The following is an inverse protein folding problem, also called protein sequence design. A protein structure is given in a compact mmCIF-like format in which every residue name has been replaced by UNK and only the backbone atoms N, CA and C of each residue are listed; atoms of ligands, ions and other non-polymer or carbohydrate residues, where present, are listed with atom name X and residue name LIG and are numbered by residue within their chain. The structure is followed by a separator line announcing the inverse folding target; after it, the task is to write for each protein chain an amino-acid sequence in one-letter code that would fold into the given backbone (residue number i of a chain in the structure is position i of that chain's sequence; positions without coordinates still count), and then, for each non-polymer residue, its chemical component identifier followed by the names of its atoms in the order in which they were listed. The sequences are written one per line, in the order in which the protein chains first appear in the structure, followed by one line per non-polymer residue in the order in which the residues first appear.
data_IF_958885261386
#
_entry.id   IF_958885261386
#
_cell.length_a   1.000
_cell.length_b   1.000
_cell.length_c   1.000
_cell.angle_alpha   90.00
_cell.angle_beta   90.00
_cell.angle_gamma   90.00
#
_symmetry.space_group_name_H-M   'P 1'
#
loop_
_entity.id
_entity.type
_entity.pdbx_description
1 polymer ?
#
# COMPACT_ATOMS: atom_id res chain seq x y z
N UNK A 1 -11.06 -3.60 -11.65
CA UNK A 1 -11.71 -3.75 -10.49
C UNK A 1 -11.36 -5.31 -9.14
N UNK A 2 -10.98 -5.83 -10.03
CA UNK A 2 -10.66 -7.18 -9.78
C UNK A 2 -9.38 -7.13 -8.85
N UNK A 3 -8.39 -6.61 -9.50
CA UNK A 3 -7.37 -5.85 -9.01
C UNK A 3 -7.70 -5.44 -7.54
N UNK A 4 -8.29 -4.32 -6.58
CA UNK A 4 -8.36 -3.40 -5.68
C UNK A 4 -9.15 -4.94 -5.08
N UNK A 5 -9.72 -5.64 -5.29
CA UNK A 5 -10.95 -6.72 -4.51
C UNK A 5 -10.01 -7.44 -3.87
N UNK A 6 -9.02 -8.43 -4.56
CA UNK A 6 -8.00 -8.94 -4.48
C UNK A 6 -6.72 -8.56 -3.30
N UNK A 7 -6.43 -7.02 -3.54
CA UNK A 7 -5.42 -6.56 -2.64
C UNK A 7 -6.13 -6.25 -1.59
N UNK A 8 -7.25 -5.81 -1.67
CA UNK A 8 -8.24 -5.31 -0.05
C UNK A 8 -8.24 -6.51 0.63
N UNK A 9 -8.69 -7.89 0.07
CA UNK A 9 -9.10 -8.95 0.73
C UNK A 9 -7.15 -9.24 1.58
N UNK A 10 -6.27 -9.26 0.50
CA UNK A 10 -5.27 -9.68 0.91
C UNK A 10 -4.45 -8.95 2.13
N UNK A 11 -4.89 -7.70 1.79
CA UNK A 11 -4.24 -6.84 2.64
C UNK A 11 -4.88 -7.02 4.49
N UNK A 12 -6.48 -7.21 4.01
CA UNK A 12 -7.27 -7.44 5.69
C UNK A 12 -6.65 -8.75 5.83
N UNK A 13 -6.61 -9.96 5.57
CA UNK A 13 -6.09 -11.34 6.20
C UNK A 13 -4.76 -11.41 6.60
N UNK A 14 -4.08 -10.72 6.11
CA UNK A 14 -2.45 -10.38 6.33
C UNK A 14 -2.28 -9.76 7.39
N UNK A 15 -2.99 -8.43 7.47
CA UNK A 15 -2.63 -7.47 8.52
C UNK A 15 -2.67 -7.38 9.84
N UNK A 16 -2.67 -8.54 10.07
CA UNK A 16 -2.87 -8.81 11.94
C UNK A 16 -4.13 -8.69 12.62
N UNK A 17 -5.43 -8.33 11.64
CA UNK A 17 -6.12 -7.43 12.59
C UNK A 17 -7.57 -8.60 12.78
N UNK A 18 -7.74 -9.83 11.78
CA UNK A 18 -8.30 -10.51 11.99
C UNK A 18 -7.87 -11.82 13.08
N UNK A 19 -6.37 -12.20 11.91
CA UNK A 19 -6.14 -13.59 13.11
C UNK A 19 -4.84 -12.81 13.36
N UNK A 20 -3.89 -12.52 14.22
CA UNK A 20 -2.83 -12.77 15.13
C UNK A 20 -0.89 -12.73 13.73
N UNK A 21 -0.63 -11.33 13.89
CA UNK A 21 0.26 -11.75 12.33
C UNK A 21 0.97 -13.54 12.74
N UNK A 22 1.48 -13.47 13.61
CA UNK A 22 2.56 -14.39 14.02
C UNK A 22 2.37 -15.39 14.33
N UNK A 23 0.58 -15.60 14.12
CA UNK A 23 -0.30 -17.19 13.76
C UNK A 23 -0.60 -17.39 12.54
N UNK A 24 0.06 -16.30 11.58
CA UNK A 24 0.10 -16.70 9.96
C UNK A 24 1.08 -17.41 9.21
N UNK A 25 0.73 -18.37 8.43
CA UNK A 25 1.69 -18.77 7.63
C UNK A 25 2.68 -17.95 7.43
N UNK A 26 3.91 -17.73 7.06
CA UNK A 26 5.68 -17.36 6.16
C UNK A 26 4.71 -16.30 5.37
N UNK A 27 4.40 -17.13 4.56
CA UNK A 27 3.92 -16.21 2.87
C UNK A 27 3.11 -15.39 3.40
N UNK A 28 2.12 -15.97 4.32
CA UNK A 28 0.83 -14.40 4.39
C UNK A 28 1.41 -13.28 5.45
N UNK A 29 2.68 -13.64 6.08
CA UNK A 29 3.63 -12.86 6.99
C UNK A 29 4.14 -11.51 6.07
N UNK A 30 4.65 -12.23 5.15
CA UNK A 30 5.59 -11.65 4.32
C UNK A 30 4.84 -10.63 2.96
N UNK A 31 3.79 -11.53 2.53
CA UNK A 31 2.81 -10.46 2.00
C UNK A 31 1.98 -9.51 2.77
N UNK A 32 1.77 -9.43 4.37
CA UNK A 32 1.16 -8.42 4.82
C UNK A 32 2.68 -7.27 5.01
N UNK A 33 3.60 -8.02 5.68
CA UNK A 33 4.28 -6.66 5.55
C UNK A 33 5.17 -5.62 4.06
N UNK A 34 4.63 -6.13 3.11
CA UNK A 34 4.66 -5.36 1.97
C UNK A 34 3.56 -4.48 2.00
N UNK A 35 2.47 -4.65 2.61
CA UNK A 35 1.28 -3.81 2.55
C UNK A 35 1.02 -2.76 3.72
N UNK A 36 0.81 -1.59 3.59
CA UNK A 36 0.35 -0.72 4.82
C UNK A 36 -0.46 -0.94 5.56
N UNK A 37 -1.55 -1.80 5.58
CA UNK A 37 -2.39 -2.43 6.55
C UNK A 37 -1.97 -3.01 7.23
N UNK A 38 -0.67 -3.53 7.74
CA UNK A 38 0.04 -4.63 8.88
C UNK A 38 0.78 -3.47 9.22
N UNK A 39 1.59 -2.39 8.71
CA UNK A 39 1.67 -1.36 9.76
C UNK A 39 0.79 -0.68 10.44
N UNK A 40 -0.02 0.13 9.95
CA UNK A 40 -1.15 0.76 10.26
C UNK A 40 -1.74 -0.51 11.52
N UNK A 41 -2.11 -1.41 11.20
CA UNK A 41 -2.86 -2.15 12.23
C UNK A 41 -1.65 -2.28 13.64
N UNK A 42 -0.51 -2.92 13.23
CA UNK A 42 1.00 -2.57 14.40
C UNK A 42 0.50 -1.54 15.06
N UNK A 43 0.81 -0.16 14.38
CA UNK A 43 0.86 0.98 15.00
C UNK A 43 -0.34 1.34 16.18
N UNK A 44 -1.25 1.03 15.46
CA UNK A 44 -3.04 0.98 16.53
C UNK A 44 -2.84 0.35 17.62
N UNK A 45 -2.85 -0.82 17.44
CA UNK A 45 -1.84 -1.54 19.00
C UNK A 45 -1.12 -1.33 19.59
N UNK A 46 -0.06 -0.40 19.16
CA UNK A 46 1.14 -0.28 20.15
C UNK A 46 0.55 1.25 20.29
N UNK A 47 -0.50 1.87 20.00
CA UNK A 47 -0.74 2.76 20.47
C UNK A 47 -1.96 2.44 22.04
N UNK A 48 -3.18 2.07 21.56
CA UNK A 48 -4.25 1.27 22.38
C UNK A 48 -3.51 0.96 23.58
N UNK A 49 -2.16 -0.28 23.29
CA UNK A 49 -1.62 -1.10 23.93
C UNK A 49 -0.61 -0.91 25.55
N UNK A 50 -0.57 0.61 24.72
CA UNK A 50 0.81 1.76 25.64
C UNK A 50 2.48 0.81 25.09
N UNK A 51 2.16 0.35 23.52
CA UNK A 51 3.83 -0.14 23.46
C UNK A 51 4.81 1.14 23.34
N UNK A 52 6.03 0.70 23.48
CA UNK A 52 7.07 1.35 23.00
C UNK A 52 7.38 2.06 21.90
N UNK A 53 7.26 1.14 20.77
CA UNK A 53 7.71 0.49 19.32
C UNK A 53 6.94 1.78 18.24
N UNK A 54 6.53 2.89 17.75
CA UNK A 54 5.86 3.10 17.27
C UNK A 54 6.24 3.41 16.05
N UNK A 55 7.82 4.05 16.05
CA UNK A 55 9.27 4.46 15.38
C UNK A 55 8.93 3.81 13.59
N UNK A 56 8.96 2.30 13.80
CA UNK A 56 9.15 1.53 13.17
C UNK A 56 8.24 1.81 12.19
N UNK A 57 6.68 2.04 12.68
CA UNK A 57 5.57 1.86 11.60
C UNK A 57 5.46 2.91 11.24
N UNK A 58 5.76 4.20 11.83
CA UNK A 58 5.35 5.10 10.89
C UNK A 58 6.84 5.71 10.02
N UNK A 59 7.56 4.79 9.93
CA UNK A 59 9.18 4.79 9.10
C UNK A 59 8.64 3.76 7.74
N UNK A 60 7.77 2.80 8.23
CA UNK A 60 7.33 2.07 7.21
C UNK A 60 6.44 2.24 6.32
N UNK A 61 5.33 3.08 7.01
CA UNK A 61 4.60 3.66 6.38
C UNK A 61 4.41 5.30 5.49
N UNK A 62 5.81 5.83 6.08
CA UNK A 62 5.83 6.96 5.26
C UNK A 62 7.02 6.82 3.79
N UNK A 63 8.05 5.53 3.93
CA UNK A 63 8.53 4.59 2.99
C UNK A 63 7.65 4.48 1.67
N UNK A 64 6.42 3.52 2.62
CA UNK A 64 5.21 2.95 1.21
C UNK A 64 4.44 4.24 0.61
N UNK A 65 4.23 5.21 1.23
CA UNK A 65 3.67 6.67 0.66
C UNK A 65 4.86 7.04 -0.67
N UNK A 66 5.98 7.29 -0.03
CA UNK A 66 6.98 8.08 -0.51
C UNK A 66 6.72 7.24 -2.62
N UNK A 67 6.92 6.16 -2.07
CA UNK A 67 7.07 4.58 -3.74
C UNK A 67 5.78 5.16 -4.22
N UNK A 68 4.69 4.87 -3.27
CA UNK A 68 3.66 5.14 -4.18
C UNK A 68 3.39 6.32 -4.92
N UNK A 69 3.68 7.71 -4.50
CA UNK A 69 2.85 8.51 -4.93
C UNK A 69 4.36 9.19 -5.58
N UNK A 70 5.46 8.47 -5.76
CA UNK A 70 6.67 8.53 -6.60
C UNK A 70 5.86 8.00 -7.96
N UNK A 71 5.71 6.58 -7.60
CA UNK A 71 4.81 5.73 -9.07
C UNK A 71 3.76 6.58 -9.76
N UNK A 72 2.91 7.04 -8.63
CA UNK A 72 1.51 7.95 -9.58
C UNK A 72 2.14 9.14 -10.56
N UNK A 73 3.10 9.85 -9.85
CA UNK A 73 3.84 10.97 -10.43
C UNK A 73 3.88 10.89 -11.65
N UNK A 74 4.97 9.57 -11.80
CA UNK A 74 5.74 8.60 -12.76
C UNK A 74 4.47 8.89 -14.35
N UNK A 75 3.77 7.76 -13.70
CA UNK A 75 3.17 7.53 -14.44
C UNK A 75 1.88 8.66 -15.34
N UNK A 76 1.97 9.73 -14.47
CA UNK A 76 1.20 10.69 -15.00
C UNK A 76 1.68 11.45 -15.58
N UNK A 77 3.21 11.43 -15.68
CA UNK A 77 4.03 12.40 -16.08
C UNK A 77 3.78 11.47 -17.45
N UNK A 78 4.32 10.08 -17.44
CA UNK A 78 4.51 9.73 -18.83
C UNK A 78 2.62 9.49 -19.95
N UNK A 79 1.68 9.45 -19.26
CA UNK A 79 0.62 9.55 -19.79
C UNK A 79 0.33 11.14 -19.93
N UNK A 80 0.60 11.93 -19.27
CA UNK A 80 0.84 13.50 -20.07
C UNK A 80 1.78 13.84 -21.40
N UNK A 81 2.83 12.89 -21.69
CA UNK A 81 3.77 13.40 -22.67
C UNK A 81 2.92 11.83 -23.95
N UNK A 82 2.46 10.99 -23.60
CA UNK A 82 1.98 10.15 -24.51
C UNK A 82 0.50 11.21 -25.30
N UNK A 83 -0.62 12.02 -24.20
CA UNK A 83 -1.07 12.15 -24.58
C UNK A 83 -1.01 13.75 -25.94
N UNK A 84 -0.21 14.41 -25.02
CA UNK A 84 0.11 15.46 -26.18
C UNK A 84 0.84 14.62 -27.60
N UNK A 85 1.24 14.16 -27.93
CA UNK A 85 1.81 12.83 -29.15
C UNK A 85 0.68 12.89 -30.48
N UNK A 86 -0.69 13.03 -29.88
CA UNK A 86 -2.03 12.83 -30.38
C UNK A 86 -2.91 13.74 -30.82
N UNK A 87 -2.06 14.99 -31.62
CA UNK A 87 -2.73 16.10 -31.91
C UNK A 87 -4.04 15.39 -33.03
N UNK A 88 -5.56 15.35 -32.53
CA UNK A 88 -6.85 15.01 -33.24
C UNK A 88 -6.59 15.34 -34.42
N UNK A 89 -6.24 14.43 -35.76
CA UNK A 89 -7.00 14.83 -37.07
C UNK A 89 -8.15 15.74 -36.95
N UNK A 90 -7.65 16.58 -37.07
CA UNK A 90 -9.15 17.65 -37.46
C UNK A 90 -9.98 16.88 -38.56
N UNK A 91 -11.00 16.27 -38.42
CA UNK A 91 -12.19 16.02 -39.44
C UNK A 91 -12.80 17.17 -39.37
N UNK A 92 -12.58 17.55 -41.19
CA UNK A 92 -13.30 18.62 -41.94
C UNK A 92 -14.72 18.78 -41.78
#
# INVERSE_FOLDING_TARGET
MIFNIISLSLQLVSSGVIVPHEMLSKTYQTIGELFPATYAANGYYTIIFGGVSLEKNIIALLVIILVTQSIAVITLFIKGMVKERNPVVKEV
#
